data_IF_736714917696
#
_entry.id   IF_736714917696
#
_cell.length_a   1.000
_cell.length_b   1.000
_cell.length_c   1.000
_cell.angle_alpha   90.00
_cell.angle_beta   90.00
_cell.angle_gamma   90.00
#
_symmetry.space_group_name_H-M   'P 1'
#
loop_
_entity.id
_entity.type
_entity.pdbx_description
1 polymer ?
#
# COMPACT_ATOMS: atom_id res chain seq x y z
N UNK A 1 30.39 12.98 15.21
CA UNK A 1 29.06 12.21 15.66
C UNK A 1 29.47 10.23 15.31
N UNK A 2 30.46 9.89 15.88
CA UNK A 2 30.86 8.53 15.08
C UNK A 2 30.40 7.46 16.10
N UNK A 3 30.34 7.79 17.65
CA UNK A 3 29.71 6.79 18.41
C UNK A 3 28.13 6.66 17.41
N UNK A 4 27.35 7.14 18.06
CA UNK A 4 25.54 6.99 17.26
C UNK A 4 25.94 6.65 16.54
N UNK A 5 26.98 6.75 15.07
CA UNK A 5 27.00 6.14 13.71
C UNK A 5 27.18 4.55 14.15
N UNK A 6 28.09 4.28 14.69
CA UNK A 6 28.50 3.10 15.26
C UNK A 6 27.21 1.88 16.24
N UNK A 7 26.84 2.43 17.09
CA UNK A 7 25.93 2.09 18.03
C UNK A 7 24.74 1.89 16.84
N UNK A 8 24.03 2.65 15.83
CA UNK A 8 23.00 2.19 15.31
C UNK A 8 23.32 1.48 13.95
N UNK A 9 24.84 1.34 14.28
CA UNK A 9 24.66 0.78 12.47
C UNK A 9 24.83 1.22 11.06
N UNK A 10 24.82 2.41 11.17
CA UNK A 10 24.70 3.29 10.37
C UNK A 10 25.75 4.54 9.55
N UNK A 11 25.95 5.07 8.91
CA UNK A 11 26.62 5.89 8.25
C UNK A 11 26.58 7.35 9.32
N UNK A 12 27.70 7.76 9.37
CA UNK A 12 28.12 9.08 10.02
C UNK A 12 27.92 10.13 8.89
N UNK A 13 26.93 9.92 7.92
CA UNK A 13 26.34 10.84 7.07
C UNK A 13 24.70 10.81 7.23
N UNK A 14 24.46 9.98 7.14
CA UNK A 14 23.07 8.97 7.76
C UNK A 14 22.58 10.07 9.03
N UNK A 15 23.63 10.10 10.46
CA UNK A 15 23.47 10.66 11.23
C UNK A 15 23.53 11.91 10.90
N UNK A 16 24.06 12.78 10.53
CA UNK A 16 24.43 14.37 10.08
C UNK A 16 22.79 14.83 9.10
N UNK A 17 22.14 13.80 8.91
CA UNK A 17 21.01 14.67 7.96
C UNK A 17 20.35 14.33 8.97
N UNK A 18 19.94 13.62 9.72
CA UNK A 18 19.18 13.30 10.69
C UNK A 18 19.15 14.31 11.94
N UNK A 19 20.48 14.65 11.97
CA UNK A 19 20.86 16.03 13.61
C UNK A 19 20.45 17.23 12.40
N UNK A 20 20.38 17.11 11.32
CA UNK A 20 20.16 18.72 10.41
C UNK A 20 18.82 18.67 10.71
N UNK A 21 17.82 17.95 10.20
CA UNK A 21 16.52 18.00 10.06
C UNK A 21 16.00 18.45 11.68
N UNK A 22 16.26 17.89 12.36
CA UNK A 22 16.03 17.95 13.99
C UNK A 22 16.71 19.49 14.12
N UNK A 23 17.85 19.63 14.26
CA UNK A 23 17.88 21.22 14.62
C UNK A 23 17.40 22.27 13.58
N UNK A 24 16.37 21.86 12.69
CA UNK A 24 15.95 23.30 12.08
C UNK A 24 14.30 23.07 12.40
N UNK A 25 13.71 21.97 12.53
CA UNK A 25 12.72 21.61 13.10
C UNK A 25 12.17 20.66 14.25
N UNK A 26 12.77 20.81 15.12
CA UNK A 26 12.17 19.53 16.05
C UNK A 26 12.02 18.50 15.78
N UNK A 27 11.24 17.88 16.76
CA UNK A 27 10.53 16.36 16.38
C UNK A 27 9.69 16.41 14.69
N UNK A 28 9.42 17.66 14.41
CA UNK A 28 8.47 17.49 13.26
C UNK A 28 9.75 17.09 12.10
N UNK A 29 10.46 17.49 12.08
CA UNK A 29 11.72 17.38 10.90
C UNK A 29 12.12 15.92 11.14
N UNK A 30 12.08 15.05 12.28
CA UNK A 30 11.63 13.77 12.22
C UNK A 30 10.55 12.65 11.57
N UNK A 31 9.55 13.61 10.89
CA UNK A 31 8.39 12.43 10.62
C UNK A 31 8.71 12.24 9.49
N UNK A 32 8.22 10.95 8.87
CA UNK A 32 8.36 10.33 7.12
C UNK A 32 7.47 11.45 6.56
N UNK A 33 8.12 12.35 6.10
CA UNK A 33 7.83 12.79 5.02
C UNK A 33 7.43 11.83 3.63
N UNK A 34 6.02 12.05 3.92
CA UNK A 34 5.45 11.35 2.57
C UNK A 34 5.97 11.05 1.01
N UNK A 35 5.45 10.65 0.22
CA UNK A 35 6.02 10.69 -1.04
C UNK A 35 7.62 10.35 -1.46
N UNK A 36 7.89 9.35 -0.36
CA UNK A 36 9.10 8.89 -0.61
C UNK A 36 8.79 7.68 -2.20
N UNK A 37 8.62 7.78 -2.82
CA UNK A 37 8.22 6.99 -3.76
C UNK A 37 7.49 7.04 -4.81
N UNK A 38 7.19 6.39 -5.82
CA UNK A 38 6.26 6.29 -7.19
C UNK A 38 4.97 6.84 -6.67
N UNK A 39 4.82 8.07 -7.12
CA UNK A 39 3.11 8.37 -6.81
C UNK A 39 2.28 7.15 -7.60
N UNK A 40 1.61 6.98 -6.39
CA UNK A 40 0.56 5.50 -6.82
C UNK A 40 -0.36 5.93 -8.31
N UNK A 41 -0.49 4.90 -9.00
CA UNK A 41 -1.10 4.99 -10.42
C UNK A 41 -2.74 4.78 -10.28
N UNK A 42 -2.87 4.21 -8.95
CA UNK A 42 -4.53 3.74 -8.69
C UNK A 42 -4.63 4.88 -8.20
N UNK A 43 -5.64 5.72 -8.74
CA UNK A 43 -6.65 6.80 -7.27
C UNK A 43 -7.44 5.82 -6.70
N UNK A 44 -7.88 6.12 -5.16
CA UNK A 44 -9.16 5.64 -4.18
C UNK A 44 -10.32 5.15 -4.84
N UNK A 45 -10.81 6.11 -5.39
CA UNK A 45 -11.76 5.00 -6.98
C UNK A 45 -11.37 3.96 -7.61
N UNK A 46 -10.49 3.99 -8.27
CA UNK A 46 -9.68 2.89 -8.93
C UNK A 46 -9.36 1.35 -7.61
N UNK A 47 -9.47 1.68 -6.47
CA UNK A 47 -8.98 0.88 -5.59
C UNK A 47 -10.56 0.20 -4.85
N UNK A 48 -11.41 0.95 -4.76
CA UNK A 48 -12.75 0.75 -4.58
C UNK A 48 -13.16 -0.34 -5.92
N UNK A 49 -12.73 -0.09 -6.87
CA UNK A 49 -13.88 -0.66 -8.08
C UNK A 49 -12.99 -2.03 -8.03
N UNK A 50 -11.44 -2.16 -7.71
CA UNK A 50 -10.80 -3.03 -7.99
C UNK A 50 -11.54 -4.12 -6.60
N UNK A 51 -11.36 -3.58 -5.41
CA UNK A 51 -11.92 -4.65 -4.91
C UNK A 51 -13.42 -4.81 -4.71
N UNK A 52 -14.37 -3.57 -5.32
CA UNK A 52 -15.80 -4.45 -5.59
C UNK A 52 -15.65 -5.64 -6.59
N UNK A 53 -15.09 -5.31 -8.06
CA UNK A 53 -14.87 -6.54 -8.64
C UNK A 53 -14.12 -8.07 -7.79
N UNK A 54 -13.36 -7.59 -6.95
CA UNK A 54 -12.78 -9.08 -6.71
C UNK A 54 -13.90 -9.73 -5.47
N UNK A 55 -14.27 -8.81 -4.87
CA UNK A 55 -16.16 -9.31 -4.46
C UNK A 55 -17.10 -9.89 -4.65
N UNK A 56 -17.24 -9.73 -6.15
CA UNK A 56 -18.05 -9.98 -6.84
C UNK A 56 -17.85 -11.37 -7.56
N UNK A 57 -18.87 -13.23 -7.45
CA UNK A 57 -18.53 -14.05 -8.34
C UNK A 57 -17.75 -13.76 -9.87
N UNK A 58 -16.99 -14.10 -9.85
CA UNK A 58 -16.51 -13.92 -11.73
C UNK A 58 -17.40 -15.07 -12.37
N UNK A 59 -17.64 -14.25 -13.44
CA UNK A 59 -18.63 -15.16 -14.42
C UNK A 59 -18.18 -16.80 -14.88
N UNK A 60 -18.62 -17.74 -14.94
CA UNK A 60 -18.09 -18.73 -15.12
C UNK A 60 -17.65 -19.06 -14.31
N UNK A 61 -17.19 -19.18 -12.91
CA UNK A 61 -16.64 -19.80 -11.69
C UNK A 61 -17.85 -20.22 -11.53
N UNK A 62 -18.09 -21.74 -11.08
CA UNK A 62 -18.80 -22.54 -10.32
C UNK A 62 -18.63 -22.32 -9.09
N UNK A 63 -19.48 -22.49 -8.01
CA UNK A 63 -19.44 -22.40 -6.69
C UNK A 63 -20.73 -23.40 -6.01
N UNK A 64 -19.93 -23.92 -4.74
CA UNK A 64 -20.92 -24.92 -4.52
C UNK A 64 -21.56 -23.67 -3.11
N UNK A 65 -22.81 -23.83 -3.19
CA UNK A 65 -23.71 -22.76 -2.45
C UNK A 65 -24.31 -23.50 -0.86
N UNK A 66 -24.14 -23.39 0.28
CA UNK A 66 -24.48 -24.15 1.37
C UNK A 66 -25.59 -25.19 1.56
N UNK A 67 -26.82 -25.02 0.79
CA UNK A 67 -27.54 -25.66 0.07
C UNK A 67 -26.83 -27.10 -0.28
N UNK A 68 -25.79 -27.08 -0.88
CA UNK A 68 -25.22 -28.66 -1.39
C UNK A 68 -25.38 -28.47 -3.15
N UNK A 69 -26.03 -26.96 -3.79
CA UNK A 69 -26.21 -27.24 -4.90
C UNK A 69 -25.31 -26.58 -5.55
N UNK A 70 -24.75 -27.24 -7.03
CA UNK A 70 -23.40 -26.34 -7.64
C UNK A 70 -24.34 -25.37 -9.21
N UNK A 71 -24.24 -23.88 -8.76
CA UNK A 71 -24.46 -23.36 -9.48
C UNK A 71 -23.49 -22.62 -10.40
N UNK A 72 -23.30 -22.54 -11.61
CA UNK A 72 -22.71 -21.35 -12.38
C UNK A 72 -23.27 -20.23 -12.59
N UNK A 73 -22.78 -19.30 -12.39
CA UNK A 73 -22.98 -17.61 -12.47
C UNK A 73 -23.09 -17.65 -13.99
N UNK A 74 -23.88 -16.90 -14.53
CA UNK A 74 -24.40 -16.51 -16.04
C UNK A 74 -23.16 -15.90 -16.28
N UNK A 75 -22.72 -16.46 -17.45
CA UNK A 75 -21.69 -15.45 -18.60
C UNK A 75 -22.77 -13.98 -18.83
N UNK A 76 -22.55 -12.96 -17.52
CA UNK A 76 -23.12 -11.69 -17.95
C UNK A 76 -21.89 -11.18 -18.98
N UNK A 77 -22.08 -11.38 -20.35
CA UNK A 77 -21.48 -10.22 -21.01
C UNK A 77 -21.88 -9.01 -20.77
N UNK A 78 -21.28 -7.87 -20.17
CA UNK A 78 -21.24 -6.98 -19.63
C UNK A 78 -20.15 -6.44 -20.67
N UNK A 79 -20.03 -5.65 -21.75
CA UNK A 79 -19.03 -4.96 -22.82
C UNK A 79 -19.89 -3.99 -23.60
N UNK A 80 -20.28 -2.76 -23.01
CA UNK A 80 -20.56 -1.50 -24.70
C UNK A 80 -19.85 -0.78 -24.29
#
# INVERSE_FOLDING_TARGET
MPAIAVELGCSQRTVWWWLHRFNRSGLQGLEDLGGQGREWRITEEDRSQIISVVKTVPPGRMRWEPDGELWVFPRVCTLR
#
